data_IF_183906116130
#
_entry.id   IF_183906116130
#
_cell.length_a   1.000
_cell.length_b   1.000
_cell.length_c   1.000
_cell.angle_alpha   90.00
_cell.angle_beta   90.00
_cell.angle_gamma   90.00
#
_symmetry.space_group_name_H-M   'P 1'
#
loop_
_entity.id
_entity.type
_entity.pdbx_description
1 polymer ?
#
# COMPACT_ATOMS: atom_id res chain seq x y z
N UNK A 1 -13.07 2.45 4.53
CA UNK A 1 -12.10 2.20 5.17
C UNK A 1 -11.59 0.31 4.40
N UNK A 2 -13.56 -0.03 4.38
CA UNK A 2 -12.96 -1.84 3.88
C UNK A 2 -12.12 -1.58 2.56
N UNK A 3 -12.94 -0.43 1.57
CA UNK A 3 -11.99 -0.88 0.47
C UNK A 3 -10.76 -0.42 0.58
N UNK A 4 -9.80 0.21 1.15
CA UNK A 4 -8.60 0.47 1.72
C UNK A 4 -7.85 -0.84 2.08
N UNK A 5 -8.66 -1.12 3.24
CA UNK A 5 -8.33 -2.33 4.03
C UNK A 5 -7.68 -3.73 2.57
N UNK A 6 -8.69 -4.04 2.46
CA UNK A 6 -9.16 -5.15 0.95
C UNK A 6 -7.72 -4.52 -0.40
N UNK A 7 -7.40 -3.50 -0.77
CA UNK A 7 -6.69 -2.88 -1.75
C UNK A 7 -4.98 -3.49 -0.95
N UNK A 8 -5.23 -3.09 0.44
CA UNK A 8 -3.74 -3.21 1.01
C UNK A 8 -3.30 -5.10 1.35
N UNK A 9 -4.45 -5.83 1.47
CA UNK A 9 -4.83 -7.10 1.38
C UNK A 9 -4.34 -7.43 0.14
N UNK A 10 -5.02 -7.71 -1.04
CA UNK A 10 -4.89 -7.83 -2.18
C UNK A 10 -3.27 -7.43 -2.91
N UNK A 11 -2.75 -6.56 -2.51
CA UNK A 11 -1.55 -6.28 -2.84
C UNK A 11 -0.62 -6.84 -1.98
N UNK A 12 -0.50 -7.21 -0.96
CA UNK A 12 0.08 -8.38 -0.31
C UNK A 12 -0.03 -9.79 -0.52
N UNK A 13 -1.12 -10.37 -1.05
CA UNK A 13 -1.50 -11.33 -1.94
C UNK A 13 -0.43 -11.49 -2.96
N UNK A 14 0.28 -10.19 -4.19
CA UNK A 14 0.80 -10.01 -4.89
C UNK A 14 2.40 -10.68 -4.62
N UNK A 15 2.78 -10.58 -3.27
CA UNK A 15 4.13 -10.61 -2.50
C UNK A 15 4.50 -11.74 -3.22
N UNK A 16 5.32 -12.27 -3.60
CA UNK A 16 5.74 -13.89 -3.90
C UNK A 16 7.37 -13.40 -4.53
N UNK A 17 8.03 -14.22 -4.30
CA UNK A 17 9.73 -14.65 -5.38
C UNK A 17 9.00 -14.76 -7.15
N UNK A 18 9.82 -13.71 -7.38
CA UNK A 18 9.60 -13.41 -9.12
C UNK A 18 8.82 -12.84 -9.31
N UNK A 19 7.46 -11.82 -9.02
CA UNK A 19 6.54 -11.20 -8.63
C UNK A 19 7.55 -10.24 -9.08
N UNK A 20 6.43 -8.64 -9.33
CA UNK A 20 7.13 -7.50 -9.20
C UNK A 20 6.54 -6.90 -8.62
N UNK A 21 7.15 -5.29 -7.54
CA UNK A 21 6.16 -4.28 -7.13
C UNK A 21 5.12 -3.70 -8.22
N UNK A 22 5.01 -4.12 -9.24
CA UNK A 22 4.10 -3.35 -10.20
C UNK A 22 2.87 -4.24 -10.11
N UNK A 23 3.12 -5.58 -9.99
CA UNK A 23 2.12 -6.63 -9.46
C UNK A 23 1.39 -6.27 -8.35
N UNK A 24 2.15 -5.84 -7.53
CA UNK A 24 1.65 -5.44 -6.16
C UNK A 24 0.43 -3.71 -6.66
N UNK A 25 1.16 -2.94 -7.09
CA UNK A 25 0.75 -2.06 -7.35
C UNK A 25 -0.50 -2.14 -8.18
N UNK A 26 -0.49 -3.08 -9.12
CA UNK A 26 -1.76 -3.05 -10.23
C UNK A 26 -2.99 -3.91 -9.48
N UNK A 27 -2.99 -4.57 -8.63
CA UNK A 27 -4.00 -5.20 -7.98
C UNK A 27 -4.71 -4.09 -7.12
N UNK A 28 -3.45 -3.61 -6.25
CA UNK A 28 -4.71 -2.54 -5.72
C UNK A 28 -5.24 -1.61 -6.72
N UNK A 29 -4.57 -0.98 -7.60
CA UNK A 29 -5.33 0.03 -8.35
C UNK A 29 -6.36 -0.29 -9.20
N UNK A 30 -6.32 -1.94 -10.09
CA UNK A 30 -6.89 -2.29 -10.49
C UNK A 30 -8.69 -2.58 -9.01
N UNK A 31 -8.83 -3.04 -8.27
CA UNK A 31 -9.70 -3.21 -7.19
C UNK A 31 -10.07 -2.00 -6.93
N UNK A 32 -9.57 -0.51 -6.32
CA UNK A 32 -10.04 0.44 -6.22
C UNK A 32 -10.85 1.24 -7.31
N UNK A 33 -10.37 1.05 -8.17
CA UNK A 33 -11.40 1.50 -9.32
C UNK A 33 -12.41 0.92 -9.98
N UNK A 34 -12.07 -0.47 -9.08
CA UNK A 34 -13.58 -1.21 -9.74
C UNK A 34 -14.37 -0.69 -8.71
N UNK A 35 -13.72 -0.52 -7.63
CA UNK A 35 -14.93 0.49 -6.58
C UNK A 35 -15.13 1.87 -6.82
N UNK A 36 -14.81 2.48 -7.54
CA UNK A 36 -14.65 3.81 -8.35
C UNK A 36 -14.14 5.08 -7.28
N UNK A 37 -12.77 4.56 -6.73
CA UNK A 37 -12.10 4.89 -5.81
C UNK A 37 -10.74 5.18 -6.16
N UNK A 38 -10.71 6.65 -5.84
CA UNK A 38 -8.57 6.89 -6.29
C UNK A 38 -7.73 6.29 -5.56
N UNK A 39 -6.65 5.76 -5.66
CA UNK A 39 -5.42 5.39 -5.59
C UNK A 39 -4.36 6.69 -5.65
N UNK A 40 -3.96 7.32 -4.20
CA UNK A 40 -3.34 8.01 -4.33
C UNK A 40 -1.43 7.64 -4.55
N UNK A 41 -1.12 8.78 -5.42
CA UNK A 41 0.13 8.40 -5.87
C UNK A 41 1.23 9.62 -5.24
N UNK A 42 1.01 10.43 -4.82
CA UNK A 42 1.97 11.48 -4.18
C UNK A 42 2.99 10.79 -3.12
N UNK A 43 2.33 9.39 -2.33
CA UNK A 43 2.99 9.16 -1.52
C UNK A 43 2.58 7.34 -1.40
N UNK A 44 4.11 6.77 -1.35
CA UNK A 44 4.18 5.21 -1.40
C UNK A 44 4.79 4.70 -0.22
N UNK A 45 4.75 3.52 -0.41
CA UNK A 45 5.23 2.56 0.31
C UNK A 45 7.16 2.25 0.38
N UNK A 46 7.64 2.03 0.95
CA UNK A 46 9.49 1.83 1.06
C UNK A 46 10.02 0.32 1.15
N UNK A 47 11.23 0.64 0.78
CA UNK A 47 12.42 -0.38 1.33
C UNK A 47 12.37 -0.25 3.11
N UNK A 48 12.66 -1.30 3.83
CA UNK A 48 12.79 -0.73 5.51
C UNK A 48 14.43 -1.86 5.66
N UNK A 49 14.75 -1.35 6.39
CA UNK A 49 16.28 -1.75 6.82
C UNK A 49 16.76 -1.25 8.25
N UNK A 50 17.98 -0.76 7.95
CA UNK A 50 18.82 -0.28 8.86
C UNK A 50 18.27 1.46 8.86
N UNK A 51 17.88 1.80 8.08
CA UNK A 51 17.12 3.02 7.30
C UNK A 51 15.54 2.86 7.79
N UNK A 52 15.09 3.15 8.54
CA UNK A 52 13.30 2.95 8.54
C UNK A 52 13.09 3.35 6.69
N UNK A 53 13.35 4.83 6.06
CA UNK A 53 12.84 4.62 4.93
C UNK A 53 14.08 4.16 3.47
N UNK A 54 13.91 3.73 2.88
CA UNK A 54 14.99 3.00 2.15
C UNK A 54 14.51 2.41 0.50
N UNK A 55 14.90 2.79 -0.33
CA UNK A 55 14.30 2.19 -1.43
C UNK A 55 13.95 0.62 -1.76
N UNK A 56 13.66 -0.31 -2.85
CA UNK A 56 12.45 1.11 -2.96
C UNK A 56 11.63 1.48 -3.17
N UNK A 57 11.22 2.25 -3.88
CA UNK A 57 9.65 2.89 -3.23
C UNK A 57 8.81 2.12 -3.76
N UNK A 58 7.50 1.16 -3.41
CA UNK A 58 6.39 0.74 -3.31
C UNK A 58 5.25 1.62 -3.68
N UNK A 59 5.19 1.48 -5.03
CA UNK A 59 3.96 2.35 -5.35
C UNK A 59 2.77 1.60 -5.23
N UNK A 60 1.65 1.94 -5.05
CA UNK A 60 0.21 1.23 -5.31
C UNK A 60 -0.72 1.64 -6.49
N UNK A 61 0.06 1.74 -7.45
CA UNK A 61 -0.41 1.55 -8.74
C UNK A 61 0.92 0.88 -9.83
N UNK A 62 0.32 0.35 -10.54
CA UNK A 62 1.37 -0.43 -11.40
C UNK A 62 1.10 -1.02 -12.75
N UNK A 63 2.05 -1.46 -13.27
CA UNK A 63 1.58 -2.54 -14.56
C UNK A 63 2.24 -4.05 -14.03
N UNK A 64 1.74 -4.78 -14.72
CA UNK A 64 2.08 -6.21 -14.39
C UNK A 64 3.35 -6.79 -15.02
N UNK A 65 4.24 -7.68 -13.89
CA UNK A 65 5.44 -8.23 -14.48
C UNK A 65 6.88 -6.64 -14.85
N UNK A 66 6.33 -5.57 -14.08
CA UNK A 66 7.09 -4.38 -14.20
C UNK A 66 7.53 -3.58 -12.89
N UNK A 67 8.73 -3.09 -12.86
CA UNK A 67 9.43 -2.63 -11.45
C UNK A 67 10.39 -3.84 -11.14
N UNK A 68 10.52 -3.80 -9.86
CA UNK A 68 11.55 -4.30 -9.10
C UNK A 68 11.42 -6.22 -8.61
N UNK A 69 11.80 -6.93 -9.03
CA UNK A 69 11.68 -7.90 -8.84
C UNK A 69 11.88 -8.43 -7.42
N UNK A 70 10.50 -9.41 -7.09
CA UNK A 70 10.75 -9.43 -5.44
C UNK A 70 11.38 -10.75 -5.29
N UNK A 71 12.62 -10.66 -4.15
CA UNK A 71 13.12 -11.72 -4.08
C UNK A 71 13.04 -12.02 -2.73
N UNK A 72 13.58 -13.08 -2.11
CA UNK A 72 12.87 -13.83 -0.50
C UNK A 72 14.24 -12.67 0.34
N UNK A 73 14.05 -12.07 1.42
CA UNK A 73 14.32 -11.06 2.28
C UNK A 73 14.54 -10.00 1.81
N UNK A 74 13.73 -9.33 1.05
CA UNK A 74 13.37 -7.96 0.73
C UNK A 74 12.18 -7.63 1.90
N UNK A 75 12.61 -6.43 2.75
CA UNK A 75 11.49 -5.85 3.69
C UNK A 75 11.07 -4.67 3.19
N UNK A 76 10.01 -4.74 3.54
CA UNK A 76 9.07 -3.12 2.41
C UNK A 76 7.39 -3.04 3.54
N UNK A 77 7.09 -1.39 3.12
CA UNK A 77 5.63 -1.30 3.80
C UNK A 77 5.27 -1.62 2.20
N UNK A 78 3.74 -2.05 2.36
CA UNK A 78 2.91 -1.41 1.53
C UNK A 78 1.81 -0.42 2.77
N UNK A 79 1.12 0.38 1.88
CA UNK A 79 0.43 1.83 2.49
C UNK A 79 -0.23 2.04 1.86
N UNK A 80 -1.41 1.51 1.16
CA UNK A 80 -2.18 2.32 0.12
C UNK A 80 -3.32 3.26 0.78
N UNK A 81 -2.94 4.28 -0.05
CA UNK A 81 -4.05 5.58 0.90
C UNK A 81 -4.75 5.95 -0.70
N UNK A 82 -6.42 5.57 -0.14
CA UNK A 82 -7.67 4.92 -1.14
C UNK A 82 -8.70 6.12 -0.70
N UNK A 83 -8.80 7.25 -1.58
CA UNK A 83 -9.98 8.26 -1.98
C UNK A 83 -11.34 7.90 -2.12
N UNK A 84 -12.38 8.42 -1.60
CA UNK A 84 -13.84 8.52 -2.38
C UNK A 84 -14.36 8.91 -3.63
N UNK A 85 -13.08 9.87 -4.00
CA UNK A 85 -12.93 10.95 -4.90
C UNK A 85 -11.96 10.41 -5.98
N UNK A 86 -11.58 11.78 -6.24
CA UNK A 86 -9.97 11.93 -7.18
C UNK A 86 -8.88 11.63 -6.12
N UNK A 87 -7.13 11.15 -6.71
CA UNK A 87 -6.28 10.51 -6.33
C UNK A 87 -5.59 12.14 -5.86
N UNK A 88 -5.95 13.20 -6.54
CA UNK A 88 -5.23 14.08 -6.53
C UNK A 88 -4.64 14.89 -4.64
N UNK A 89 -3.94 15.04 -3.99
CA UNK A 89 -3.64 15.95 -2.83
C UNK A 89 -3.47 17.13 -2.81
N UNK A 90 -3.44 17.45 -1.91
CA UNK A 90 -2.42 18.99 -1.48
C UNK A 90 -1.93 19.10 0.06
N UNK A 91 -0.34 19.77 -0.17
CA UNK A 91 -0.36 19.92 1.42
C UNK A 91 -0.77 21.79 1.61
N UNK A 92 -0.98 21.17 3.13
CA UNK A 92 -1.21 22.60 3.68
C UNK A 92 -0.08 23.42 4.32
N UNK A 93 -0.31 24.68 4.43
CA UNK A 93 0.33 25.68 4.77
C UNK A 93 1.40 25.26 6.07
N UNK A 94 0.94 24.28 6.91
CA UNK A 94 1.76 23.89 7.78
C UNK A 94 3.17 23.01 7.28
N UNK A 95 3.20 22.46 5.81
CA UNK A 95 4.00 22.11 5.18
C UNK A 95 3.85 20.48 5.10
N UNK A 96 3.11 19.80 6.30
CA UNK A 96 3.32 18.63 6.62
C UNK A 96 1.85 17.85 6.33
N UNK A 97 0.75 18.79 6.46
CA UNK A 97 -0.59 18.02 6.85
C UNK A 97 -1.39 17.69 5.12
N UNK A 98 -1.35 16.53 4.61
CA UNK A 98 -1.93 16.14 3.15
C UNK A 98 -3.12 15.65 3.29
N UNK A 99 -3.90 16.46 2.37
CA UNK A 99 -5.66 16.41 2.63
C UNK A 99 -5.92 16.11 1.20
N UNK A 100 -7.08 15.67 0.55
CA UNK A 100 -7.55 15.10 -0.60
C UNK A 100 -8.14 16.58 -1.13
N UNK A 101 -8.01 16.88 -2.61
CA UNK A 101 -7.85 18.10 -3.39
C UNK A 101 -9.25 18.49 -3.27
N UNK A 102 -10.04 17.75 -3.70
CA UNK A 102 -11.53 17.65 -4.00
C UNK A 102 -12.31 17.24 -2.45
N UNK A 103 -12.02 17.42 -1.49
CA UNK A 103 -12.29 16.92 0.18
C UNK A 103 -13.16 15.61 0.17
N UNK A 104 -12.86 14.88 -0.27
CA UNK A 104 -13.67 13.46 -0.07
C UNK A 104 -12.56 12.76 0.36
N UNK A 105 -13.59 11.76 1.35
CA UNK A 105 -13.26 10.59 2.16
C UNK A 105 -11.35 10.21 2.18
N UNK A 106 -10.50 9.94 3.02
CA UNK A 106 -9.43 9.03 2.82
C UNK A 106 -9.24 8.11 3.89
N UNK A 107 -8.68 6.94 3.61
CA UNK A 107 -8.15 5.93 4.66
C UNK A 107 -7.23 5.65 4.38
N UNK A 108 -6.35 5.05 5.45
CA UNK A 108 -4.84 4.50 4.86
C UNK A 108 -5.12 2.86 5.77
N UNK A 109 -4.15 1.77 4.85
CA UNK A 109 -3.58 0.78 6.22
C UNK A 109 -2.59 0.77 5.61
N UNK A 110 -1.77 -0.24 6.78
CA UNK A 110 0.10 -0.34 5.80
C UNK A 110 0.16 -1.51 7.27
N UNK A 111 0.97 -2.27 6.40
CA UNK A 111 1.68 -3.24 6.92
C UNK A 111 3.31 -3.32 6.23
N UNK A 112 4.28 -3.53 7.54
CA UNK A 112 5.62 -4.17 7.20
C UNK A 112 5.42 -5.98 6.73
N UNK A 113 6.10 -5.96 5.70
CA UNK A 113 6.18 -7.23 5.22
C UNK A 113 7.74 -7.48 4.68
N UNK A 114 7.88 -8.78 4.93
CA UNK A 114 8.89 -9.70 4.49
C UNK A 114 8.45 -10.61 3.10
N UNK A 115 9.52 -10.68 2.34
CA UNK A 115 9.70 -11.80 1.38
C UNK A 115 9.85 -12.90 1.43
N UNK A 116 9.33 -14.13 1.20
CA UNK A 116 10.07 -15.35 2.36
C UNK A 116 10.15 -16.07 0.69
N UNK A 117 11.00 -17.63 0.86
CA UNK A 117 11.02 -18.41 0.14
C UNK A 117 9.75 -18.95 -0.38
N UNK A 118 8.23 -18.71 -0.42
CA UNK A 118 6.72 -19.32 -0.70
C UNK A 118 6.22 -18.15 -1.27
N UNK A 119 6.60 -16.67 -0.08
CA UNK A 119 5.53 -16.05 -0.69
C UNK A 119 6.06 -14.85 0.53
N UNK A 120 5.18 -14.58 1.31
CA UNK A 120 5.48 -13.15 2.37
C UNK A 120 4.61 -13.79 3.98
N UNK A 121 5.83 -13.16 5.02
CA UNK A 121 5.43 -12.72 6.05
C UNK A 121 5.09 -11.24 7.01
N UNK A 122 3.87 -10.93 7.63
CA UNK A 122 3.68 -9.63 7.93
C UNK A 122 4.04 -9.84 8.79
N UNK A 123 4.29 -8.73 9.78
CA UNK A 123 5.40 -8.73 10.85
C UNK A 123 4.68 -7.11 11.73
N UNK A 124 3.52 -6.63 11.51
CA UNK A 124 2.72 -5.80 11.47
C UNK A 124 1.21 -6.15 12.23
N UNK A 125 0.87 -7.34 11.79
CA UNK A 125 -0.60 -8.05 12.58
C UNK A 125 -0.23 -7.48 14.07
N UNK A 126 -2.15 -7.07 13.92
CA UNK A 126 -2.25 -6.68 15.63
C UNK A 126 -2.14 -8.40 16.59
N UNK A 127 -1.72 -8.18 17.63
CA UNK A 127 -1.43 -9.18 18.55
C UNK A 127 -2.93 -9.38 19.14
N UNK A 128 -3.85 -8.52 18.97
CA UNK A 128 -5.62 -8.54 19.59
C UNK A 128 -6.22 -9.47 18.15
N UNK A 129 -5.74 -9.31 17.31
CA UNK A 129 -6.48 -10.11 15.64
C UNK A 129 -7.58 -8.78 15.09
N UNK A 130 -7.25 -7.65 15.81
CA UNK A 130 -8.04 -6.93 15.13
C UNK A 130 -6.90 -6.23 13.60
N UNK A 131 -8.45 -6.32 12.45
CA UNK A 131 -7.75 -5.74 11.25
C UNK A 131 -8.17 -4.59 10.89
N UNK A 132 -9.39 -4.12 10.88
CA UNK A 132 -9.95 -2.82 10.33
C UNK A 132 -11.16 -2.61 11.17
N UNK A 133 -11.93 -0.86 11.18
CA UNK A 133 -12.88 -0.62 12.63
C UNK A 133 -13.81 -1.09 11.74
N UNK A 134 -15.34 -1.41 12.70
CA UNK A 134 -14.54 -1.46 13.84
C UNK A 134 -14.71 -2.82 14.77
N UNK A 135 -13.75 -2.07 15.78
CA UNK A 135 -13.02 -2.89 16.70
C UNK A 135 -13.95 -3.63 17.55
N UNK A 136 -14.51 -4.68 17.54
CA UNK A 136 -15.26 -5.63 18.46
C UNK A 136 -15.43 -6.37 19.13
#
# INVERSE_FOLDING_TARGET
MDVTYDCLMLGIEQVKPGNTLGDVGYAIEQYAHSQRFGVVTDFCGHGIGRNFHAPPSVMHVGKPGKGTVLEPGMFFTIEPMINTGKAATKILSDGWTAVTRDRGLSAQFEHTLAVTETGFEIFTNSPKGYTKPPYV
#
